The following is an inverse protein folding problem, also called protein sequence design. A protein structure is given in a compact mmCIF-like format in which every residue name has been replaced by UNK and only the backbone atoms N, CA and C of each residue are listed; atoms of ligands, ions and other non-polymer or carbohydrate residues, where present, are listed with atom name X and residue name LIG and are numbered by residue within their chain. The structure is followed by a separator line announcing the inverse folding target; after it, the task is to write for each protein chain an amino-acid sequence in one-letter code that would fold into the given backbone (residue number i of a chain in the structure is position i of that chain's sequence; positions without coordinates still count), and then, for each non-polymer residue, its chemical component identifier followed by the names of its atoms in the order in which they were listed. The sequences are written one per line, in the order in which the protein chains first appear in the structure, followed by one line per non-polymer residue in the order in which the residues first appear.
data_IF_040496872493
#
_entry.id   IF_040496872493
#
_cell.length_a   1.000
_cell.length_b   1.000
_cell.length_c   1.000
_cell.angle_alpha   90.00
_cell.angle_beta   90.00
_cell.angle_gamma   90.00
#
_symmetry.space_group_name_H-M   'P 1'
#
loop_
_entity.id
_entity.type
_entity.pdbx_description
1 polymer ?
#
# COMPACT_ATOMS: atom_id res chain seq x y z
N UNK A 1 -8.07 28.32 4.91
CA UNK A 1 -7.51 29.33 4.36
C UNK A 1 -5.91 29.24 4.40
N UNK A 2 -4.93 29.54 3.84
CA UNK A 2 -3.61 29.24 3.83
C UNK A 2 -2.80 30.01 4.59
N UNK A 3 -2.04 29.08 5.39
CA UNK A 3 -1.38 29.92 6.84
C UNK A 3 0.02 30.09 5.84
N UNK A 4 0.79 31.48 5.77
CA UNK A 4 2.39 31.86 5.62
C UNK A 4 3.00 32.56 6.34
N UNK A 5 3.77 31.98 6.78
CA UNK A 5 4.49 32.97 8.00
C UNK A 5 5.88 33.90 7.34
N UNK A 6 5.77 34.98 8.25
CA UNK A 6 6.73 36.31 7.63
C UNK A 6 8.19 36.06 7.67
N UNK A 7 9.15 36.01 8.03
CA UNK A 7 10.81 36.45 8.36
C UNK A 7 10.64 37.22 9.50
N UNK A 8 9.70 38.05 9.96
CA UNK A 8 9.51 38.61 11.02
C UNK A 8 8.95 37.38 12.10
N UNK A 9 8.66 36.57 12.05
CA UNK A 9 8.09 35.23 12.36
C UNK A 9 6.74 35.51 12.54
N UNK A 10 6.20 36.56 12.15
CA UNK A 10 4.10 36.97 12.25
C UNK A 10 3.26 36.02 10.91
N UNK A 11 2.46 35.25 11.72
CA UNK A 11 1.86 34.83 10.94
C UNK A 11 0.89 35.92 10.30
N UNK A 12 0.76 35.53 8.75
CA UNK A 12 -0.16 35.89 7.83
C UNK A 12 -1.31 35.51 7.19
N UNK A 13 -2.41 36.25 7.55
CA UNK A 13 -3.75 35.60 6.63
C UNK A 13 -3.80 36.05 5.68
N UNK A 14 -3.64 34.75 4.55
CA UNK A 14 -3.82 35.49 2.99
C UNK A 14 -5.25 35.39 2.81
N UNK A 15 -5.74 36.39 2.20
CA UNK A 15 -7.17 36.44 1.27
C UNK A 15 -7.15 35.74 0.21
N UNK A 16 -7.93 34.99 0.37
CA UNK A 16 -8.20 33.88 -1.31
C UNK A 16 -8.19 34.41 -2.36
N UNK A 17 -7.79 35.79 -2.66
CA UNK A 17 -7.57 36.93 -3.70
C UNK A 17 -6.18 36.53 -4.86
N UNK A 18 -6.20 36.63 -5.49
CA UNK A 18 -5.40 36.17 -6.72
C UNK A 18 -4.37 36.64 -6.61
N UNK A 19 -3.85 38.13 -5.69
CA UNK A 19 -2.58 38.48 -5.64
C UNK A 19 -1.92 37.68 -4.98
N UNK A 20 -0.76 38.06 -5.47
CA UNK A 20 -0.02 37.02 -4.93
C UNK A 20 1.56 37.74 -3.92
N UNK A 21 1.19 38.92 -3.06
CA UNK A 21 2.08 39.69 -2.67
C UNK A 21 1.08 40.15 -1.29
N UNK A 22 1.12 39.44 -0.31
CA UNK A 22 0.87 40.09 0.93
C UNK A 22 1.96 40.92 1.41
N UNK A 23 1.41 42.11 2.29
CA UNK A 23 2.25 42.99 3.17
C UNK A 23 2.32 42.84 4.67
N UNK A 24 2.97 42.10 5.03
CA UNK A 24 3.35 41.81 6.52
C UNK A 24 2.93 43.26 7.41
N UNK A 25 2.06 43.53 8.29
CA UNK A 25 1.77 44.27 9.05
C UNK A 25 2.62 45.10 9.77
N UNK A 26 3.95 44.12 10.28
CA UNK A 26 4.65 44.07 11.54
C UNK A 26 5.67 44.52 11.03
N UNK A 27 6.05 44.40 9.66
CA UNK A 27 7.63 44.21 8.85
C UNK A 27 7.53 45.48 8.04
N UNK A 28 6.57 45.53 7.29
CA UNK A 28 6.40 46.14 6.04
C UNK A 28 6.74 45.29 4.34
N UNK A 29 7.06 44.35 5.20
CA UNK A 29 7.63 43.12 4.11
C UNK A 29 6.58 43.04 3.29
N UNK A 30 7.20 42.93 1.46
CA UNK A 30 6.05 42.56 0.88
C UNK A 30 6.79 40.70 0.62
N UNK A 31 5.55 40.23 1.33
CA UNK A 31 6.08 38.64 1.31
C UNK A 31 4.95 38.15 -0.02
N UNK A 32 5.97 37.05 -0.55
CA UNK A 32 5.64 36.17 -1.90
C UNK A 32 4.48 35.11 -1.25
N UNK A 33 3.37 35.11 -1.59
CA UNK A 33 2.65 33.86 -0.95
C UNK A 33 2.59 32.97 -1.70
N UNK A 34 3.24 32.01 -2.07
CA UNK A 34 2.64 30.59 -3.14
C UNK A 34 1.45 30.11 -3.04
N UNK A 35 0.40 30.51 -3.45
CA UNK A 35 -1.01 30.11 -3.65
C UNK A 35 -0.65 28.68 -3.32
N UNK A 36 -1.90 28.04 -2.47
CA UNK A 36 -1.74 26.33 -2.61
C UNK A 36 -2.58 26.23 -3.56
N UNK A 37 -2.08 26.44 -5.10
CA UNK A 37 -2.63 26.41 -6.10
C UNK A 37 -2.95 24.24 -6.32
N UNK A 38 -3.96 23.71 -6.90
CA UNK A 38 -3.97 22.47 -7.49
C UNK A 38 -2.77 22.70 -8.60
N UNK A 39 -1.72 21.45 -8.36
CA UNK A 39 -0.73 21.60 -9.49
C UNK A 39 -1.16 22.35 -10.41
N UNK A 40 -0.80 23.77 -11.22
CA UNK A 40 -0.71 23.99 -13.06
C UNK A 40 0.23 23.21 -13.08
N UNK A 41 -0.39 22.08 -13.03
CA UNK A 41 0.62 20.70 -14.15
C UNK A 41 -0.01 20.73 -15.23
N UNK A 42 0.77 20.49 -16.35
CA UNK A 42 0.44 20.74 -18.01
C UNK A 42 -0.64 19.28 -17.79
N UNK A 43 -1.55 18.90 -17.35
CA UNK A 43 -2.19 17.96 -17.18
C UNK A 43 -1.66 16.67 -16.92
N UNK A 44 -0.24 16.82 -16.35
CA UNK A 44 0.32 15.54 -16.34
C UNK A 44 0.72 15.26 -14.42
N UNK A 45 0.99 14.22 -14.19
CA UNK A 45 1.56 13.24 -13.00
C UNK A 45 2.73 13.42 -13.02
N UNK A 46 3.69 13.67 -12.80
CA UNK A 46 5.81 12.89 -12.32
C UNK A 46 5.93 12.84 -11.13
N UNK A 47 6.32 11.70 -11.42
CA UNK A 47 6.62 10.79 -9.85
C UNK A 47 7.81 10.31 -10.59
N UNK A 48 8.44 9.46 -9.34
CA UNK A 48 10.21 8.88 -9.75
C UNK A 48 9.56 7.22 -9.11
N UNK A 49 10.51 6.33 -10.46
CA UNK A 49 10.77 5.31 -10.53
C UNK A 49 12.07 5.16 -9.35
N UNK A 50 12.01 3.34 -8.59
CA UNK A 50 13.28 3.73 -8.08
C UNK A 50 14.58 3.01 -8.32
N UNK A 51 14.46 3.21 -9.86
CA UNK A 51 15.58 3.50 -10.57
C UNK A 51 16.16 4.68 -10.78
N UNK A 52 15.95 6.03 -9.93
CA UNK A 52 15.96 7.29 -10.24
C UNK A 52 15.17 7.85 -11.18
N UNK A 53 14.90 7.50 -12.33
CA UNK A 53 14.18 8.31 -13.54
C UNK A 53 12.75 8.75 -13.19
N UNK A 54 12.55 9.88 -13.52
CA UNK A 54 11.44 10.65 -13.63
C UNK A 54 9.91 9.95 -14.32
N UNK A 55 9.07 10.07 -14.35
CA UNK A 55 8.09 9.48 -14.99
C UNK A 55 7.02 10.44 -15.21
N UNK A 56 6.16 10.44 -16.24
CA UNK A 56 5.57 11.66 -16.54
C UNK A 56 3.90 10.77 -17.23
N UNK A 57 2.65 10.95 -16.60
CA UNK A 57 1.44 10.52 -16.78
C UNK A 57 0.47 11.16 -16.82
N UNK A 58 -0.28 10.89 -17.77
CA UNK A 58 -1.78 12.20 -17.82
C UNK A 58 -2.55 11.79 -16.34
N UNK A 59 -2.81 13.31 -15.83
CA UNK A 59 -3.81 13.06 -14.35
C UNK A 59 -5.30 13.20 -14.64
N UNK A 60 -6.06 13.55 -16.18
CA UNK A 60 -6.93 12.83 -16.42
C UNK A 60 -7.69 11.50 -15.95
N UNK A 61 -6.65 10.65 -16.62
CA UNK A 61 -7.17 9.21 -16.53
C UNK A 61 -5.73 8.38 -16.11
N UNK A 62 -5.26 8.94 -15.20
CA UNK A 62 -3.77 8.12 -14.54
C UNK A 62 -4.17 6.46 -14.80
N UNK A 63 -3.26 5.51 -15.42
CA UNK A 63 -3.74 4.14 -15.21
C UNK A 63 -2.78 3.61 -13.59
N UNK A 64 -3.34 2.96 -12.56
CA UNK A 64 -2.76 1.95 -12.22
C UNK A 64 -1.35 2.16 -11.67
N UNK A 65 -0.98 1.51 -12.69
CA UNK A 65 0.53 1.05 -12.95
C UNK A 65 1.02 1.50 -14.24
N UNK A 66 2.11 1.94 -14.25
CA UNK A 66 3.16 2.58 -15.46
C UNK A 66 4.38 1.72 -15.38
N UNK A 67 4.63 1.35 -16.77
CA UNK A 67 6.06 0.68 -17.07
C UNK A 67 7.36 1.78 -16.77
N UNK A 68 8.44 1.59 -15.97
CA UNK A 68 9.29 2.21 -16.52
C UNK A 68 10.25 1.71 -18.07
N UNK A 69 10.49 3.12 -18.72
CA UNK A 69 11.12 2.21 -20.10
C UNK A 69 13.03 2.67 -19.96
N UNK A 70 13.00 2.84 -19.01
CA UNK A 70 14.53 2.36 -18.91
C UNK A 70 15.01 1.27 -18.10
N UNK A 71 14.10 0.98 -16.93
CA UNK A 71 14.57 -0.25 -15.91
C UNK A 71 13.44 -1.60 -16.38
N UNK A 72 12.44 -1.22 -16.78
CA UNK A 72 11.11 -2.19 -17.32
C UNK A 72 10.63 -2.20 -15.96
N UNK A 73 10.74 -1.61 -15.01
CA UNK A 73 9.85 -1.97 -13.68
C UNK A 73 8.37 -1.79 -13.84
N UNK A 74 7.34 -1.99 -13.34
CA UNK A 74 6.38 -1.77 -13.10
C UNK A 74 5.77 -0.85 -11.99
N UNK A 75 5.58 0.26 -12.09
CA UNK A 75 5.61 1.03 -11.24
C UNK A 75 4.06 1.75 -10.72
N UNK A 76 3.81 1.47 -9.48
CA UNK A 76 2.54 2.31 -8.91
C UNK A 76 2.47 3.83 -9.20
N UNK A 77 1.32 4.32 -10.03
CA UNK A 77 0.88 5.60 -9.90
C UNK A 77 0.28 6.30 -9.14
N UNK A 78 0.88 7.17 -8.03
CA UNK A 78 -0.34 7.55 -7.38
C UNK A 78 -1.30 8.41 -7.19
N UNK A 79 -2.11 7.51 -6.88
CA UNK A 79 -3.49 8.30 -7.19
C UNK A 79 -3.32 9.43 -6.28
N UNK A 80 -3.87 11.14 -6.73
CA UNK A 80 -3.68 11.43 -6.18
C UNK A 80 -5.75 11.74 -5.53
N UNK A 81 -6.14 11.41 -6.37
CA UNK A 81 -7.37 11.28 -5.80
C UNK A 81 -8.59 9.37 -5.50
N UNK A 82 -7.57 9.24 -4.99
CA UNK A 82 -7.84 7.87 -3.66
C UNK A 82 -8.07 8.87 -2.68
N UNK A 83 -9.45 8.42 -2.26
CA UNK A 83 -10.28 9.04 -1.15
C UNK A 83 -8.92 8.41 0.12
N UNK A 84 -8.95 9.57 1.39
CA UNK A 84 -8.24 8.86 1.83
C UNK A 84 -8.47 7.85 2.67
N UNK A 85 -7.60 6.83 2.65
CA UNK A 85 -8.35 5.25 3.54
C UNK A 85 -8.95 6.12 4.39
N UNK A 86 -10.14 5.31 4.45
CA UNK A 86 -11.26 5.75 5.19
C UNK A 86 -10.63 5.53 6.57
N UNK A 87 -10.24 6.44 7.56
CA UNK A 87 -9.58 6.23 8.46
C UNK A 87 -10.59 5.40 9.31
N UNK A 88 -10.40 4.19 9.73
CA UNK A 88 -11.64 3.12 10.37
C UNK A 88 -12.09 4.01 11.08
N UNK A 89 -13.22 4.18 11.11
CA UNK A 89 -14.13 4.79 11.31
C UNK A 89 -14.41 3.94 12.71
N UNK A 90 -14.18 5.05 14.16
CA UNK A 90 -13.77 3.98 15.33
C UNK A 90 -15.64 3.07 15.17
N UNK A 91 -15.05 2.01 15.69
CA UNK A 91 -16.34 0.94 15.13
C UNK A 91 -17.12 1.12 16.53
N UNK A 92 -18.41 1.50 16.66
CA UNK A 92 -19.27 2.09 17.38
C UNK A 92 -19.18 0.93 18.46
N UNK A 93 -20.06 1.46 19.57
CA UNK A 93 -19.54 0.55 20.49
C UNK A 93 -21.29 -0.55 20.30
N UNK A 94 -21.69 -0.43 20.12
CA UNK A 94 -22.53 -1.48 19.62
C UNK A 94 -21.48 -2.74 18.58
N UNK A 95 -21.57 -2.33 17.88
CA UNK A 95 -20.36 -3.26 16.50
C UNK A 95 -19.36 -3.91 17.14
N UNK A 96 -18.79 -3.30 18.10
CA UNK A 96 -17.54 -3.79 19.52
C UNK A 96 -17.81 -4.84 20.37
N UNK A 97 -18.83 -4.65 20.83
CA UNK A 97 -19.64 -5.51 21.48
C UNK A 97 -20.14 -6.66 21.15
N UNK A 98 -20.66 -6.46 19.68
CA UNK A 98 -21.08 -7.85 18.63
C UNK A 98 -20.05 -8.54 17.93
N UNK A 99 -18.68 -8.08 17.97
CA UNK A 99 -17.52 -8.56 17.21
C UNK A 99 -17.03 -9.52 18.94
N UNK A 100 -17.22 -8.90 20.37
CA UNK A 100 -16.90 -9.45 21.29
C UNK A 100 -17.47 -10.63 21.57
N UNK A 101 -19.12 -10.72 21.26
CA UNK A 101 -19.53 -11.48 21.47
C UNK A 101 -19.46 -12.91 20.47
N UNK A 102 -19.23 -12.70 19.14
CA UNK A 102 -18.67 -13.16 18.03
C UNK A 102 -17.40 -14.18 18.76
N UNK A 103 -16.85 -13.59 19.19
CA UNK A 103 -15.54 -14.08 19.39
C UNK A 103 -15.30 -15.22 20.49
N UNK A 104 -16.52 -14.43 21.97
CA UNK A 104 -16.62 -15.55 23.06
C UNK A 104 -17.49 -16.78 22.79
N UNK A 105 -18.30 -16.67 21.57
CA UNK A 105 -19.04 -17.80 21.36
C UNK A 105 -17.96 -18.71 20.24
N UNK A 106 -16.93 -18.11 19.27
CA UNK A 106 -16.11 -19.03 18.58
C UNK A 106 -15.05 -19.48 19.78
N UNK A 107 -14.37 -18.56 20.43
CA UNK A 107 -13.67 -19.82 21.69
C UNK A 107 -14.63 -21.08 22.70
N UNK A 108 -15.63 -20.49 23.11
CA UNK A 108 -16.43 -21.71 23.22
C UNK A 108 -16.95 -22.85 22.52
N UNK A 109 -16.70 -22.44 21.35
CA UNK A 109 -17.09 -24.14 20.52
C UNK A 109 -15.36 -24.68 19.91
N UNK A 110 -14.65 -23.80 20.40
CA UNK A 110 -13.42 -24.45 20.05
C UNK A 110 -13.29 -24.21 18.33
N UNK A 111 -12.03 -23.81 17.74
CA UNK A 111 -11.99 -23.85 16.28
C UNK A 111 -12.43 -25.35 15.34
N UNK A 112 -13.23 -25.68 15.55
CA UNK A 112 -14.06 -26.89 14.84
C UNK A 112 -14.45 -25.24 13.74
N UNK A 113 -13.61 -25.47 12.20
CA UNK A 113 -14.11 -25.20 10.95
C UNK A 113 -15.73 -25.54 11.02
N UNK A 114 -16.87 -24.68 10.92
CA UNK A 114 -17.79 -24.61 10.00
C UNK A 114 -18.06 -25.68 9.39
N UNK A 115 -18.39 -27.49 9.51
CA UNK A 115 -18.14 -28.10 8.30
C UNK A 115 -19.61 -28.10 7.54
N UNK A 116 -20.66 -26.97 7.40
CA UNK A 116 -21.24 -26.83 6.59
C UNK A 116 -20.94 -25.38 6.61
N UNK A 117 -20.68 -24.11 6.06
CA UNK A 117 -20.70 -23.27 5.60
C UNK A 117 -21.54 -23.76 3.84
N UNK A 118 -22.84 -23.48 3.27
CA UNK A 118 -23.20 -23.94 2.10
C UNK A 118 -22.23 -22.46 1.13
N UNK A 119 -21.90 -23.74 0.23
CA UNK A 119 -20.71 -23.04 -0.77
C UNK A 119 -21.91 -21.75 -1.24
N UNK A 120 -21.46 -20.54 -1.68
CA UNK A 120 -22.06 -19.50 -1.99
C UNK A 120 -21.93 -20.17 -3.64
N UNK A 121 -22.83 -19.73 -4.37
CA UNK A 121 -23.57 -19.86 -5.76
C UNK A 121 -22.35 -19.52 -6.93
N UNK A 122 -21.16 -18.88 -6.24
CA UNK A 122 -19.46 -18.64 -6.96
C UNK A 122 -18.28 -19.13 -6.23
N UNK A 123 -18.70 -20.01 -5.23
CA UNK A 123 -17.93 -20.95 -4.97
C UNK A 123 -17.46 -21.86 -6.09
N UNK A 124 -15.53 -21.81 -6.59
CA UNK A 124 -14.68 -22.62 -7.35
C UNK A 124 -14.81 -23.75 -6.84
N UNK A 125 -14.91 -24.92 -8.41
CA UNK A 125 -14.88 -26.17 -7.75
C UNK A 125 -13.92 -27.01 -6.82
N UNK A 126 -14.22 -27.24 -5.72
CA UNK A 126 -13.67 -28.05 -4.41
C UNK A 126 -12.38 -29.17 -5.19
N UNK A 127 -11.98 -29.39 -5.75
CA UNK A 127 -10.97 -30.50 -6.35
C UNK A 127 -10.56 -30.88 -4.59
N UNK A 128 -10.54 -32.45 -4.24
CA UNK A 128 -10.46 -33.18 -3.18
C UNK A 128 -8.44 -33.35 -3.16
N UNK A 129 -7.80 -32.54 -2.30
CA UNK A 129 -6.69 -32.67 -2.30
C UNK A 129 -6.13 -33.39 -1.74
N UNK A 130 -5.20 -34.61 -1.60
CA UNK A 130 -4.93 -35.28 -0.55
C UNK A 130 -4.07 -34.59 0.34
N UNK A 131 -3.76 -35.18 1.54
CA UNK A 131 -3.10 -34.16 2.70
C UNK A 131 -1.82 -34.71 3.02
N UNK A 132 -1.39 -35.65 2.18
CA UNK A 132 -0.09 -35.98 2.49
C UNK A 132 0.21 -35.14 0.85
N UNK A 133 1.31 -34.30 1.02
CA UNK A 133 2.66 -33.81 -0.50
C UNK A 133 1.99 -32.44 -0.78
N UNK A 134 1.91 -31.51 0.19
CA UNK A 134 1.67 -29.80 -0.18
C UNK A 134 2.91 -29.41 -0.03
N UNK A 135 4.00 -30.21 -0.72
CA UNK A 135 4.92 -29.63 -1.24
C UNK A 135 5.03 -28.70 -1.77
N UNK A 136 5.18 -27.06 -1.42
CA UNK A 136 5.18 -25.73 -1.87
C UNK A 136 5.72 -25.77 -2.77
N UNK A 137 4.92 -25.78 -4.38
CA UNK A 137 5.84 -25.62 -5.83
C UNK A 137 6.87 -24.93 -5.54
N UNK A 138 8.34 -25.26 -5.84
CA UNK A 138 9.44 -24.53 -5.09
C UNK A 138 10.58 -24.63 -4.68
N UNK A 139 10.21 -26.33 -3.42
CA UNK A 139 11.29 -26.35 -2.56
C UNK A 139 11.39 -28.05 -2.90
N UNK A 140 12.90 -28.64 -2.83
CA UNK A 140 13.45 -30.00 -3.28
C UNK A 140 13.67 -30.49 -1.64
N UNK A 141 13.74 -31.80 -1.35
CA UNK A 141 14.18 -32.39 -0.02
C UNK A 141 15.96 -32.50 -0.03
N UNK A 142 16.51 -31.87 0.92
CA UNK A 142 17.91 -32.09 1.16
C UNK A 142 18.20 -34.05 1.55
N UNK A 143 19.02 -34.08 0.29
CA UNK A 143 19.08 -36.11 0.33
C UNK A 143 19.85 -36.25 1.82
N UNK A 144 20.54 -35.90 2.49
CA UNK A 144 20.94 -35.85 4.32
C UNK A 144 19.74 -35.75 4.93
N UNK A 145 19.17 -34.78 5.42
CA UNK A 145 18.12 -34.58 6.53
C UNK A 145 16.72 -34.59 5.72
N UNK A 146 16.27 -34.84 4.81
CA UNK A 146 15.08 -34.86 4.09
C UNK A 146 14.31 -33.21 4.39
N UNK A 147 15.20 -32.11 4.61
CA UNK A 147 14.13 -30.70 4.94
C UNK A 147 13.92 -30.16 3.60
N UNK A 148 13.21 -28.88 3.35
CA UNK A 148 13.00 -28.43 2.50
C UNK A 148 13.36 -27.63 2.04
N UNK A 149 14.44 -27.62 0.70
CA UNK A 149 15.24 -26.68 0.59
C UNK A 149 14.85 -25.77 -0.92
N UNK A 150 15.11 -24.54 -0.94
CA UNK A 150 14.88 -23.69 -2.11
C UNK A 150 15.09 -24.23 -3.24
N UNK A 151 14.48 -24.52 -4.76
CA UNK A 151 15.19 -25.06 -5.70
C UNK A 151 16.62 -24.56 -6.49
N UNK A 152 17.07 -23.17 -5.53
CA UNK A 152 17.84 -22.55 -6.52
C UNK A 152 18.99 -22.26 -5.47
N UNK A 153 19.05 -23.10 -4.26
CA UNK A 153 19.94 -23.45 -3.67
C UNK A 153 21.16 -24.43 -3.36
N UNK A 154 22.02 -23.97 -3.53
CA UNK A 154 23.16 -24.93 -3.70
C UNK A 154 23.64 -25.79 -1.99
N UNK A 155 23.17 -25.55 -1.46
CA UNK A 155 23.76 -25.67 -0.43
C UNK A 155 22.60 -26.05 0.76
N UNK A 156 22.48 -26.71 1.83
CA UNK A 156 21.23 -27.22 3.11
C UNK A 156 21.55 -25.98 4.02
N UNK A 157 20.61 -25.44 4.55
CA UNK A 157 20.63 -24.26 5.25
C UNK A 157 20.69 -24.99 7.21
N UNK A 158 20.25 -26.57 6.59
CA UNK A 158 20.30 -27.01 8.25
C UNK A 158 21.18 -28.09 8.58
N UNK A 159 21.81 -28.24 7.27
CA UNK A 159 22.85 -29.12 7.41
C UNK A 159 24.13 -29.08 7.06
N UNK A 160 23.98 -28.24 6.33
CA UNK A 160 25.35 -27.39 5.36
C UNK A 160 25.99 -28.65 4.16
N UNK A 161 25.13 -29.66 3.83
CA UNK A 161 25.16 -30.81 2.96
C UNK A 161 25.01 -30.27 1.14
N UNK A 162 25.97 -30.13 0.35
CA UNK A 162 25.54 -29.82 -1.29
C UNK A 162 24.06 -30.22 -1.66
N UNK A 163 23.49 -29.56 -1.96
CA UNK A 163 22.18 -30.15 -2.88
C UNK A 163 22.15 -30.07 -4.55
N UNK A 164 22.24 -31.16 -4.90
CA UNK A 164 22.61 -31.21 -6.45
C UNK A 164 21.18 -30.53 -7.04
N UNK A 165 21.96 -29.26 -8.18
CA UNK A 165 20.90 -29.22 -8.90
C UNK A 165 20.23 -30.16 -9.97
N UNK A 166 19.38 -30.90 -9.54
CA UNK A 166 18.37 -31.74 -11.27
C UNK A 166 17.68 -31.01 -12.18
#
# INVERSE_FOLDING_TARGET
MAKATCRCGQPLTVPDDRESRVVCPSCGAKVRVKAPGPEAGDGFLRFACPCGRRLKVPSDRPPTHGKCPDCGRIVPVPNLGGAPEQRTDELLVEESQYLEQWAADHRRRGSRVPVNVPPGPDAPPQHPQPRDERVEAGLRLCPRCARPVHLGSEVCRHCGTSVPRR
#
